data_IF_298578087648
#
_entry.id   IF_298578087648
#
_cell.length_a   1.000
_cell.length_b   1.000
_cell.length_c   1.000
_cell.angle_alpha   90.00
_cell.angle_beta   90.00
_cell.angle_gamma   90.00
#
_symmetry.space_group_name_H-M   'P 1'
#
loop_
_entity.id
_entity.type
_entity.pdbx_description
1 polymer ?
#
# COMPACT_ATOMS: atom_id res chain seq x y z
N UNK A 1 10.02 -7.05 -9.02
CA UNK A 1 9.35 -5.62 -9.21
C UNK A 1 8.56 -5.73 -9.62
N UNK A 2 7.64 -6.94 -10.60
CA UNK A 2 6.08 -7.08 -10.68
C UNK A 2 5.44 -7.72 -9.70
N UNK A 3 6.09 -8.57 -8.80
CA UNK A 3 5.73 -9.26 -7.40
C UNK A 3 5.33 -7.84 -6.49
N UNK A 4 5.97 -6.45 -6.21
CA UNK A 4 5.54 -5.05 -5.54
C UNK A 4 4.12 -4.83 -6.23
N UNK A 5 3.94 -4.30 -7.17
CA UNK A 5 2.61 -4.15 -8.09
C UNK A 5 2.10 -5.06 -7.51
N UNK A 6 1.90 -6.93 -8.04
CA UNK A 6 0.65 -7.15 -7.46
C UNK A 6 0.79 -7.42 -5.86
N UNK A 7 1.95 -7.11 -5.35
CA UNK A 7 1.05 -6.91 -3.79
C UNK A 7 0.61 -5.66 -3.54
N UNK A 8 0.54 -4.60 -3.53
CA UNK A 8 0.17 -3.64 -4.11
C UNK A 8 -1.57 -3.88 -4.17
N UNK A 9 -1.65 -4.23 -5.65
CA UNK A 9 -3.62 -4.81 -5.87
C UNK A 9 -4.01 -5.86 -4.98
N UNK A 10 -3.21 -6.34 -4.40
CA UNK A 10 -4.01 -7.50 -3.66
C UNK A 10 -4.07 -6.55 -2.38
N UNK A 11 -3.09 -6.23 -1.65
CA UNK A 11 -3.58 -4.95 -0.74
C UNK A 11 -5.25 -4.34 -0.55
N UNK A 12 -4.65 -3.49 -1.69
CA UNK A 12 -6.31 -2.26 -2.22
C UNK A 12 -7.25 -3.52 -2.26
N UNK A 13 -7.93 -4.45 -2.82
CA UNK A 13 -8.78 -5.07 -3.08
C UNK A 13 -8.90 -5.61 -1.01
N UNK A 14 -8.08 -6.64 -0.99
CA UNK A 14 -7.77 -6.93 0.87
C UNK A 14 -8.96 -5.65 1.34
N UNK A 15 -8.31 -4.40 1.63
CA UNK A 15 -8.29 -3.08 2.23
C UNK A 15 -10.93 -3.05 1.96
N UNK A 16 -10.87 -3.21 0.92
CA UNK A 16 -11.89 -2.69 0.30
C UNK A 16 -12.99 -3.91 0.67
N UNK A 17 -12.75 -5.02 0.89
CA UNK A 17 -13.21 -6.32 1.31
C UNK A 17 -13.35 -6.25 2.90
N UNK A 18 -12.99 -5.89 3.64
CA UNK A 18 -12.89 -6.07 5.08
C UNK A 18 -13.71 -4.71 5.33
N UNK A 19 -13.58 -3.60 4.57
CA UNK A 19 -14.35 -2.00 4.65
C UNK A 19 -15.79 -2.33 4.59
N UNK A 20 -15.98 -3.05 3.45
CA UNK A 20 -17.68 -3.81 3.25
C UNK A 20 -17.97 -4.63 3.72
N UNK A 21 -17.34 -5.64 4.66
CA UNK A 21 -17.43 -6.61 5.49
C UNK A 21 -17.68 -6.13 6.54
N UNK A 22 -17.08 -5.11 7.57
CA UNK A 22 -17.00 -4.33 8.60
C UNK A 22 -18.95 -3.43 8.28
N UNK A 23 -18.80 -2.51 7.61
CA UNK A 23 -20.13 -1.91 7.09
C UNK A 23 -21.52 -2.81 7.37
N UNK A 24 -21.13 -4.08 6.23
CA UNK A 24 -22.50 -5.20 6.54
C UNK A 24 -22.85 -5.92 6.90
N UNK A 25 -21.92 -6.22 7.68
CA UNK A 25 -22.20 -7.72 9.18
C UNK A 25 -22.31 -7.03 10.26
N UNK A 26 -21.93 -5.40 10.33
CA UNK A 26 -22.19 -5.33 11.44
C UNK A 26 -23.48 -4.75 11.92
N UNK A 27 -24.81 -4.59 11.26
CA UNK A 27 -26.13 -4.63 11.64
C UNK A 27 -26.94 -5.41 12.72
N UNK A 28 -27.84 -5.00 13.01
CA UNK A 28 -27.97 -3.67 14.00
C UNK A 28 -28.76 -3.93 14.89
N UNK A 29 -27.67 -4.19 16.46
CA UNK A 29 -27.32 -4.36 17.82
C UNK A 29 -26.80 -4.37 18.65
N UNK A 30 -25.53 -3.95 18.23
CA UNK A 30 -24.03 -3.87 18.93
C UNK A 30 -23.88 -2.52 19.25
N UNK A 31 -24.86 -1.61 19.80
CA UNK A 31 -24.72 -0.64 20.67
C UNK A 31 -24.32 -0.39 21.58
N UNK A 32 -24.17 -1.93 22.65
CA UNK A 32 -23.46 -2.03 23.42
C UNK A 32 -22.22 -2.88 23.81
N UNK A 33 -21.83 -3.99 22.76
CA UNK A 33 -20.66 -3.89 22.56
C UNK A 33 -19.55 -3.57 21.96
N UNK A 34 -20.27 -2.22 21.66
CA UNK A 34 -18.58 -1.39 21.02
C UNK A 34 -17.31 -1.38 21.48
N UNK A 35 -17.09 -1.64 22.91
CA UNK A 35 -16.20 -2.42 23.51
C UNK A 35 -15.05 -3.60 22.87
N UNK A 36 -16.30 -4.61 22.60
CA UNK A 36 -15.84 -5.96 22.34
C UNK A 36 -15.79 -6.26 20.43
N UNK A 37 -15.63 -4.98 20.03
CA UNK A 37 -15.89 -5.07 18.38
C UNK A 37 -14.00 -5.09 18.35
N UNK A 38 -13.38 -6.36 18.19
CA UNK A 38 -12.16 -6.73 18.58
C UNK A 38 -10.79 -5.92 18.55
N UNK A 39 -10.20 -5.69 19.24
CA UNK A 39 -9.00 -4.62 18.63
C UNK A 39 -8.51 -5.02 17.31
N UNK A 40 -8.80 -6.64 16.76
CA UNK A 40 -7.69 -7.18 16.03
C UNK A 40 -8.38 -6.20 14.82
N UNK A 41 -9.87 -6.22 14.46
CA UNK A 41 -10.48 -5.51 13.16
C UNK A 41 -10.38 -4.10 13.28
N UNK A 42 -9.97 -3.16 13.81
CA UNK A 42 -9.72 -1.79 13.73
C UNK A 42 -8.23 -1.96 13.44
N UNK A 43 -7.50 -2.48 14.35
CA UNK A 43 -6.25 -2.60 14.15
C UNK A 43 -5.40 -3.13 12.20
N UNK A 44 -6.20 -4.19 12.07
CA UNK A 44 -6.26 -5.08 10.73
C UNK A 44 -6.62 -3.84 9.54
N UNK A 45 -7.93 -3.02 9.68
CA UNK A 45 -8.46 -2.10 8.93
C UNK A 45 -6.97 -0.79 8.78
N UNK A 46 -7.10 -0.21 9.39
CA UNK A 46 -5.85 0.89 9.98
C UNK A 46 -4.39 0.42 9.27
N UNK A 47 -3.92 -0.91 9.66
CA UNK A 47 -3.24 -1.67 9.06
C UNK A 47 -2.68 -1.91 7.42
N UNK A 48 -3.82 -2.11 7.04
CA UNK A 48 -4.10 -2.24 5.45
C UNK A 48 -4.71 -0.84 4.61
N UNK A 49 -4.88 0.38 5.48
CA UNK A 49 -5.08 1.47 4.70
C UNK A 49 -3.71 2.28 5.04
N UNK A 50 -2.89 2.25 5.39
CA UNK A 50 -1.32 2.71 5.84
C UNK A 50 -0.86 2.14 4.36
N UNK A 51 -1.09 0.71 4.40
CA UNK A 51 -0.45 -0.54 3.17
C UNK A 51 -0.65 0.04 2.21
N UNK A 52 -1.97 0.45 1.77
CA UNK A 52 -2.87 0.88 0.54
C UNK A 52 -2.20 2.52 0.40
N UNK A 53 -2.05 3.33 1.40
CA UNK A 53 -1.37 4.69 1.09
C UNK A 53 0.30 4.50 0.83
N UNK A 54 1.21 3.43 1.71
CA UNK A 54 2.48 3.12 1.03
C UNK A 54 2.37 2.23 -0.39
N UNK A 55 1.86 1.81 -0.39
CA UNK A 55 2.34 1.14 -1.87
C UNK A 55 2.31 1.50 -3.25
N UNK A 56 1.20 2.50 -3.63
CA UNK A 56 1.18 3.34 -4.87
C UNK A 56 2.87 4.05 -4.79
N UNK A 57 3.64 4.58 -3.57
CA UNK A 57 5.12 5.23 -3.38
C UNK A 57 5.91 4.18 -3.80
N UNK A 58 5.63 3.14 -3.53
CA UNK A 58 6.43 1.83 -3.67
C UNK A 58 6.19 1.54 -4.48
N UNK A 59 5.04 1.35 -5.80
CA UNK A 59 5.35 1.14 -6.85
C UNK A 59 5.54 1.76 -7.90
N UNK A 60 5.53 3.22 -7.35
CA UNK A 60 5.81 4.23 -8.49
C UNK A 60 8.03 3.96 -8.30
N UNK A 61 8.40 3.77 -7.64
CA UNK A 61 9.74 3.78 -7.33
C UNK A 61 10.46 2.29 -8.25
N UNK A 62 9.60 1.22 -7.80
CA UNK A 62 9.96 0.56 -8.76
C UNK A 62 9.41 0.66 -10.36
N UNK A 63 8.35 0.90 -10.64
CA UNK A 63 8.50 1.66 -12.18
C UNK A 63 9.47 2.22 -13.02
N UNK A 64 9.86 3.39 -11.71
CA UNK A 64 11.13 4.35 -12.15
C UNK A 64 12.81 3.40 -12.27
N UNK A 65 12.87 2.60 -11.15
CA UNK A 65 13.69 1.44 -11.34
C UNK A 65 13.31 0.72 -12.40
N UNK A 66 12.58 0.10 -13.02
CA UNK A 66 12.29 -0.38 -14.38
C UNK A 66 12.46 0.19 -15.26
N UNK A 67 12.17 1.64 -15.52
CA UNK A 67 12.43 2.53 -16.69
C UNK A 67 13.72 2.78 -16.82
N UNK A 68 14.35 3.47 -15.65
CA UNK A 68 15.75 3.33 -15.89
C UNK A 68 16.71 1.93 -16.07
N UNK A 69 16.22 0.66 -16.47
CA UNK A 69 16.50 -0.53 -16.85
C UNK A 69 16.29 -0.61 -18.37
N UNK A 70 14.96 -0.38 -18.73
CA UNK A 70 14.96 -1.07 -19.74
C UNK A 70 14.56 0.11 -20.44
N UNK A 71 14.38 1.53 -20.45
CA UNK A 71 13.74 2.47 -21.55
C UNK A 71 15.55 3.22 -21.27
N UNK A 72 16.14 3.29 -20.67
CA UNK A 72 17.92 4.08 -20.54
C UNK A 72 17.05 5.31 -20.09
N UNK A 73 15.99 5.58 -19.30
CA UNK A 73 15.80 6.79 -18.29
C UNK A 73 16.83 7.05 -17.14
N UNK A 74 17.41 8.19 -16.76
CA UNK A 74 17.97 8.31 -15.68
C UNK A 74 17.73 9.05 -14.73
N UNK A 75 17.23 8.85 -14.06
CA UNK A 75 16.34 8.70 -12.44
C UNK A 75 16.85 8.52 -10.94
N UNK A 76 18.24 7.67 -10.87
CA UNK A 76 18.15 6.96 -10.09
C UNK A 76 20.18 7.08 -10.03
N UNK A 77 20.74 6.87 -11.47
CA UNK A 77 22.05 7.16 -11.74
C UNK A 77 22.62 8.70 -11.70
N UNK A 78 24.21 8.50 -10.95
CA UNK A 78 24.63 9.70 -10.60
C UNK A 78 25.39 10.20 -11.56
N UNK A 79 26.03 9.41 -12.88
CA UNK A 79 26.47 9.63 -14.00
C UNK A 79 25.80 10.48 -15.06
N UNK A 80 24.89 10.81 -15.04
CA UNK A 80 23.79 11.17 -15.31
C UNK A 80 23.04 12.41 -15.28
N UNK A 81 22.97 12.90 -13.95
CA UNK A 81 22.21 13.73 -13.04
C UNK A 81 21.26 13.41 -12.44
N UNK A 82 20.81 11.92 -12.03
CA UNK A 82 20.12 11.30 -11.07
C UNK A 82 20.81 11.53 -9.86
N UNK A 83 19.63 11.64 -8.58
CA UNK A 83 19.88 11.18 -7.32
C UNK A 83 19.91 9.66 -6.77
N UNK A 84 20.50 8.87 -6.01
CA UNK A 84 20.27 8.06 -5.66
C UNK A 84 19.68 7.72 -4.22
N UNK A 85 20.29 8.90 -3.72
CA UNK A 85 18.90 9.65 -2.60
C UNK A 85 18.06 9.40 -2.19
N UNK A 86 17.53 9.97 -3.47
CA UNK A 86 15.95 10.01 -3.90
C UNK A 86 15.34 8.26 -3.97
N UNK A 87 16.19 6.99 -4.45
CA UNK A 87 15.82 5.88 -4.08
C UNK A 87 15.90 5.83 -2.54
N UNK A 88 16.83 5.81 -1.63
CA UNK A 88 16.93 6.08 -0.27
C UNK A 88 15.84 6.11 0.62
N UNK A 89 14.98 7.64 0.51
CA UNK A 89 14.13 8.61 0.17
C UNK A 89 12.42 8.02 0.26
N UNK A 90 12.10 7.08 -1.07
CA UNK A 90 10.65 6.48 -1.22
C UNK A 90 11.11 4.74 -0.77
N UNK A 91 12.11 4.67 -0.25
CA UNK A 91 11.92 2.78 0.27
C UNK A 91 11.97 3.07 1.67
#
# INVERSE_FOLDING_TARGET
>A
MLSVIFAGISSTVSFVNLLITRRTLCMPGMRHRRILLPFVTIGLLFALRMLALITPVLGGAMIMMALDRHWQTTFFDFAYGGDPILSQHLF
#
